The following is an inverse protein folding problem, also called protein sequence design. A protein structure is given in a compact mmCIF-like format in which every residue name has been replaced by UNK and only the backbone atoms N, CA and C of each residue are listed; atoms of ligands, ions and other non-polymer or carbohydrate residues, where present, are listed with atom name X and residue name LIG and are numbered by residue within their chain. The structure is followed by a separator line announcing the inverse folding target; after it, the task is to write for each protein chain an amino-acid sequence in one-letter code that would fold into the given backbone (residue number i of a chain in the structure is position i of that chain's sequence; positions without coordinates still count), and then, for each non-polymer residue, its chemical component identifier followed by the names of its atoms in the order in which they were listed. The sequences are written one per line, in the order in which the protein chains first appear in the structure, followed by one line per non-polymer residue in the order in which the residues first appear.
data_IF_169256911625
#
_entry.id   IF_169256911625
#
_cell.length_a   1.000
_cell.length_b   1.000
_cell.length_c   1.000
_cell.angle_alpha   90.00
_cell.angle_beta   90.00
_cell.angle_gamma   90.00
#
_symmetry.space_group_name_H-M   'P 1'
#
loop_
_entity.id
_entity.type
_entity.pdbx_description
1 polymer ?
#
# COMPACT_ATOMS: atom_id res chain seq x y z
N UNK A 1 -38.03 -25.42 32.37
CA UNK A 1 -37.45 -24.59 32.86
C UNK A 1 -36.20 -24.06 31.34
N UNK A 2 -36.77 -23.13 30.35
CA UNK A 2 -36.29 -22.71 29.20
C UNK A 2 -35.36 -21.90 29.52
N UNK A 3 -33.99 -22.14 29.74
CA UNK A 3 -33.24 -21.40 29.50
C UNK A 3 -32.63 -20.52 28.91
N UNK A 4 -33.02 -19.28 28.49
CA UNK A 4 -32.77 -17.62 27.61
C UNK A 4 -31.45 -17.73 27.40
N UNK A 5 -30.84 -18.01 25.95
CA UNK A 5 -29.00 -18.03 25.77
C UNK A 5 -29.26 -16.07 25.33
N UNK A 6 -28.92 -15.48 25.90
CA UNK A 6 -28.92 -15.02 25.97
C UNK A 6 -27.03 -14.41 25.25
N UNK A 7 -27.96 -14.14 23.87
CA UNK A 7 -26.92 -14.05 22.59
C UNK A 7 -26.40 -12.76 22.95
N UNK A 8 -24.57 -12.87 23.19
CA UNK A 8 -23.90 -11.88 23.39
C UNK A 8 -23.72 -11.51 21.58
N UNK A 9 -24.10 -10.17 21.39
CA UNK A 9 -23.73 -9.54 19.91
C UNK A 9 -22.65 -9.52 19.89
N UNK A 10 -22.23 -10.67 19.24
CA UNK A 10 -20.91 -10.68 17.81
C UNK A 10 -20.99 -9.54 17.57
N UNK A 11 -20.10 -8.22 17.57
CA UNK A 11 -19.59 -6.98 16.61
C UNK A 11 -19.32 -7.44 15.35
N UNK A 12 -19.90 -6.82 14.51
CA UNK A 12 -20.05 -7.03 13.48
C UNK A 12 -18.50 -7.12 12.86
N UNK A 13 -17.65 -7.43 11.81
CA UNK A 13 -16.18 -7.28 11.78
C UNK A 13 -15.52 -6.00 11.60
N UNK A 14 -16.97 -5.47 10.73
CA UNK A 14 -16.61 -3.98 9.89
C UNK A 14 -16.70 -2.95 11.62
N UNK A 15 -17.34 -3.00 12.04
CA UNK A 15 -17.09 -2.14 13.25
C UNK A 15 -16.15 -1.81 14.33
N UNK A 16 -15.11 -3.42 13.98
CA UNK A 16 -14.11 -3.45 15.39
C UNK A 16 -12.60 -3.04 14.44
N UNK A 17 -12.85 -3.50 13.00
CA UNK A 17 -12.12 -2.67 12.47
C UNK A 17 -11.94 -0.93 12.25
N UNK A 18 -13.18 -0.51 12.22
CA UNK A 18 -13.79 0.96 12.16
C UNK A 18 -13.05 1.69 13.50
N UNK A 19 -13.58 1.11 14.23
CA UNK A 19 -12.92 1.55 15.97
C UNK A 19 -11.38 1.48 16.32
N UNK A 20 -10.20 0.28 15.70
CA UNK A 20 -8.98 0.55 15.92
C UNK A 20 -8.73 1.63 14.88
N UNK A 21 -9.24 1.56 13.96
CA UNK A 21 -8.35 2.81 13.13
C UNK A 21 -8.72 4.37 13.26
N UNK A 22 -9.79 4.52 14.34
CA UNK A 22 -10.37 5.55 14.69
C UNK A 22 -9.36 5.86 15.92
N UNK A 23 -9.08 4.58 17.32
CA UNK A 23 -8.07 5.09 17.88
C UNK A 23 -6.55 5.08 17.56
N UNK A 24 -6.29 4.84 16.53
CA UNK A 24 -4.80 4.80 15.57
C UNK A 24 -4.81 6.52 15.10
N UNK A 25 -5.88 7.21 14.53
CA UNK A 25 -5.73 8.56 14.38
C UNK A 25 -5.45 9.48 15.30
N UNK A 26 -5.81 8.64 16.84
CA UNK A 26 -5.50 9.81 17.70
C UNK A 26 -4.38 9.12 18.95
N UNK A 27 -3.11 8.34 18.22
CA UNK A 27 -2.09 7.86 18.65
C UNK A 27 -1.34 8.90 18.30
N UNK A 28 -0.25 9.24 19.43
CA UNK A 28 0.81 10.18 19.68
C UNK A 28 2.04 10.04 18.88
N UNK A 29 2.20 9.69 18.12
CA UNK A 29 3.69 9.43 17.01
C UNK A 29 5.14 9.45 18.07
N UNK A 30 5.48 10.46 18.21
CA UNK A 30 6.33 10.44 19.41
C UNK A 30 6.16 8.99 20.60
N UNK A 31 5.10 9.24 21.03
CA UNK A 31 4.81 7.56 21.85
C UNK A 31 4.73 6.27 21.35
N UNK A 32 3.83 6.42 19.94
CA UNK A 32 4.49 5.35 19.18
C UNK A 32 5.77 4.79 18.68
N UNK A 33 6.47 6.10 18.15
CA UNK A 33 7.71 5.50 18.01
C UNK A 33 8.54 4.63 18.85
N UNK A 34 8.39 5.82 20.36
CA UNK A 34 8.60 5.01 21.48
C UNK A 34 8.95 3.55 21.95
N UNK A 35 7.41 3.37 21.34
CA UNK A 35 6.88 1.91 21.70
C UNK A 35 7.29 0.99 20.41
N UNK A 36 7.44 1.08 19.65
CA UNK A 36 8.31 0.54 18.30
C UNK A 36 9.77 0.44 18.85
N UNK A 37 10.54 1.10 18.79
CA UNK A 37 12.02 0.94 19.31
C UNK A 37 11.98 0.33 20.31
N UNK A 38 11.37 0.48 21.51
CA UNK A 38 11.53 -0.71 22.38
C UNK A 38 11.46 -2.01 22.47
N UNK A 39 10.54 -2.61 21.12
CA UNK A 39 10.08 -3.50 20.99
C UNK A 39 11.19 -4.43 20.22
N UNK A 40 11.51 -3.31 19.23
CA UNK A 40 12.96 -4.20 18.19
C UNK A 40 14.08 -3.95 18.79
N UNK A 41 14.28 -2.91 19.70
CA UNK A 41 15.80 -3.47 20.51
C UNK A 41 15.61 -3.72 21.77
N UNK A 42 14.62 -4.49 22.41
CA UNK A 42 14.76 -5.12 23.83
C UNK A 42 15.98 -6.15 23.42
N UNK A 43 16.96 -6.25 24.64
CA UNK A 43 18.19 -7.14 24.47
C UNK A 43 17.79 -8.48 24.73
N UNK A 44 16.14 -9.21 24.64
CA UNK A 44 15.97 -10.43 25.15
C UNK A 44 15.29 -10.97 24.14
N UNK A 45 14.54 -9.48 23.27
CA UNK A 45 12.90 -10.28 22.51
C UNK A 45 13.07 -9.25 21.24
N UNK A 46 14.00 -8.35 20.53
CA UNK A 46 13.73 -7.47 19.92
C UNK A 46 13.84 -7.99 18.66
N UNK A 47 13.84 -7.87 17.49
CA UNK A 47 14.45 -8.25 16.24
C UNK A 47 15.88 -8.53 16.09
N UNK A 48 16.22 -9.75 15.70
CA UNK A 48 17.67 -10.29 15.40
C UNK A 48 18.35 -9.29 14.31
N UNK A 49 17.51 -8.88 13.11
CA UNK A 49 18.39 -7.59 12.42
C UNK A 49 18.98 -6.51 13.26
N UNK A 50 17.68 -6.00 14.08
CA UNK A 50 17.92 -4.82 14.31
C UNK A 50 19.06 -4.79 15.80
N UNK A 51 18.85 -5.93 16.81
CA UNK A 51 19.71 -6.13 17.48
C UNK A 51 21.18 -6.36 17.08
N UNK A 52 21.77 -6.89 16.04
CA UNK A 52 22.91 -6.68 14.93
C UNK A 52 22.88 -5.51 14.88
N UNK A 53 22.70 -5.05 14.28
CA UNK A 53 23.02 -3.52 13.68
C UNK A 53 22.72 -2.66 14.79
N UNK A 54 22.43 -2.79 15.88
CA UNK A 54 22.58 -1.96 17.03
C UNK A 54 23.82 -1.84 17.70
N UNK A 55 24.97 -2.53 17.16
CA UNK A 55 26.29 -2.95 17.97
C UNK A 55 27.42 -2.03 16.49
N UNK A 56 26.84 -1.61 15.69
CA UNK A 56 27.33 -0.47 15.07
C UNK A 56 26.63 1.23 14.90
N UNK A 57 26.08 1.34 15.73
CA UNK A 57 25.42 2.79 16.03
C UNK A 57 26.03 3.29 17.46
N UNK A 58 26.28 4.74 16.64
CA UNK A 58 27.12 5.66 17.90
C UNK A 58 26.33 5.97 18.60
N UNK A 59 24.27 5.70 18.90
CA UNK A 59 23.62 5.82 19.67
C UNK A 59 22.83 4.43 20.50
N UNK A 60 22.46 4.61 21.55
CA UNK A 60 21.21 3.75 21.77
C UNK A 60 19.94 4.09 21.38
N UNK A 61 19.32 3.27 20.06
CA UNK A 61 17.72 3.47 19.71
C UNK A 61 17.11 4.36 20.59
N UNK A 62 17.15 3.27 22.04
CA UNK A 62 16.01 3.41 22.55
C UNK A 62 16.17 4.86 23.74
N UNK A 63 17.46 5.47 23.16
CA UNK A 63 17.24 6.84 23.93
C UNK A 63 16.22 7.87 22.88
N UNK A 64 16.10 7.24 21.61
CA UNK A 64 15.05 8.33 20.71
C UNK A 64 13.64 8.54 21.10
N UNK A 65 13.67 9.83 21.62
CA UNK A 65 11.93 9.96 21.86
C UNK A 65 11.27 10.78 21.47
N UNK A 66 11.76 11.57 20.11
CA UNK A 66 10.38 11.53 19.41
C UNK A 66 10.69 11.41 17.37
N UNK A 67 9.81 11.13 16.99
CA UNK A 67 9.56 10.70 15.18
C UNK A 67 10.88 11.36 14.72
N UNK A 68 11.26 12.79 14.33
CA UNK A 68 11.92 13.60 13.86
C UNK A 68 13.65 12.52 13.85
N UNK A 69 13.72 12.25 14.83
CA UNK A 69 14.76 11.58 15.56
C UNK A 69 15.35 10.23 14.86
N UNK A 70 14.25 9.62 13.90
CA UNK A 70 14.52 8.55 13.86
C UNK A 70 15.47 8.64 12.35
N UNK A 71 15.82 9.83 11.90
CA UNK A 71 17.04 10.75 11.02
C UNK A 71 18.33 10.26 10.93
N UNK A 72 18.52 9.53 12.68
CA UNK A 72 20.00 9.15 13.36
C UNK A 72 19.96 7.86 12.34
N UNK A 73 19.02 7.00 11.95
CA UNK A 73 19.75 5.58 11.51
C UNK A 73 19.61 6.26 10.04
N UNK A 74 19.85 7.07 9.37
CA UNK A 74 20.61 6.97 8.22
C UNK A 74 18.83 6.39 7.45
N UNK A 75 19.49 6.86 5.86
CA UNK A 75 18.54 5.70 5.05
C UNK A 75 18.60 4.08 5.36
N UNK A 76 17.62 3.72 5.07
CA UNK A 76 17.00 2.22 5.32
C UNK A 76 18.26 1.36 4.06
N UNK A 77 18.80 0.43 4.03
CA UNK A 77 19.46 -0.54 3.23
C UNK A 77 18.56 -1.46 2.44
N UNK A 78 18.02 -1.07 1.48
CA UNK A 78 17.15 -1.95 0.61
C UNK A 78 18.19 -3.11 0.89
N UNK A 79 18.81 -3.16 0.11
CA UNK A 79 20.08 -4.53 -0.32
C UNK A 79 19.65 -5.49 0.97
N UNK A 80 19.45 -5.31 2.49
CA UNK A 80 19.28 -6.05 3.34
C UNK A 80 18.29 -6.76 3.10
N UNK A 81 16.78 -6.21 2.72
CA UNK A 81 15.51 -6.57 1.96
C UNK A 81 15.67 -7.79 1.15
N UNK A 82 16.61 -7.65 0.42
CA UNK A 82 17.43 -7.94 -1.16
C UNK A 82 17.78 -9.83 -0.37
N UNK A 83 18.62 -9.81 0.75
CA UNK A 83 19.46 -10.81 0.52
C UNK A 83 19.49 -11.46 2.22
N UNK A 84 18.67 -10.62 2.86
CA UNK A 84 18.48 -11.10 4.14
C UNK A 84 17.24 -12.32 4.35
N UNK A 85 17.32 -12.85 5.38
CA UNK A 85 16.14 -13.55 6.23
C UNK A 85 14.87 -12.27 6.19
N UNK A 86 13.92 -12.45 5.91
CA UNK A 86 12.59 -11.58 6.31
C UNK A 86 12.35 -11.99 7.33
N UNK A 87 12.05 -12.88 7.79
CA UNK A 87 12.12 -13.08 9.65
C UNK A 87 12.70 -13.09 10.91
N UNK A 88 14.04 -12.22 10.12
CA UNK A 88 15.13 -11.30 11.19
C UNK A 88 14.48 -10.31 11.54
N UNK A 89 13.61 -9.14 10.39
CA UNK A 89 13.07 -8.40 11.17
C UNK A 89 11.97 -8.33 12.10
N UNK A 90 11.26 -9.33 11.94
CA UNK A 90 10.24 -9.88 12.99
C UNK A 90 11.02 -9.92 14.34
N UNK A 91 10.37 -9.61 15.46
CA UNK A 91 10.92 -9.45 17.17
C UNK A 91 10.81 -10.89 17.36
N UNK A 92 11.89 -11.28 18.40
CA UNK A 92 11.61 -12.83 19.16
C UNK A 92 10.37 -12.65 19.90
N UNK A 93 9.96 -11.24 20.52
CA UNK A 93 8.44 -11.32 20.84
C UNK A 93 7.39 -12.09 20.02
N UNK A 94 7.70 -12.35 18.59
CA UNK A 94 6.52 -12.92 18.09
C UNK A 94 6.43 -14.19 18.23
N UNK A 95 5.19 -14.79 18.72
CA UNK A 95 5.64 -16.34 18.93
C UNK A 95 6.08 -17.23 17.59
N UNK A 96 7.05 -18.27 17.90
CA UNK A 96 7.95 -19.14 17.22
C UNK A 96 6.97 -20.60 17.38
N UNK A 97 6.99 -21.52 15.75
CA UNK A 97 7.44 -20.55 14.63
C UNK A 97 6.41 -19.08 13.88
N UNK A 98 6.91 -19.11 13.65
CA UNK A 98 6.34 -17.61 12.81
C UNK A 98 5.30 -18.16 11.83
N UNK A 99 4.38 -17.91 11.99
CA UNK A 99 3.01 -17.60 11.23
C UNK A 99 2.64 -16.32 10.67
N UNK A 100 2.49 -16.61 9.51
CA UNK A 100 2.08 -15.01 8.23
C UNK A 100 2.90 -15.64 6.88
N UNK A 101 3.61 -14.67 6.03
CA UNK A 101 3.59 -14.52 4.36
C UNK A 101 4.51 -13.65 4.00
N UNK A 102 5.54 -14.27 3.41
CA UNK A 102 6.03 -13.40 2.73
C UNK A 102 5.67 -12.92 1.33
N UNK A 103 6.23 -11.90 1.06
CA UNK A 103 5.69 -10.87 0.07
C UNK A 103 6.93 -10.13 -0.64
N UNK A 104 7.10 -10.26 -1.94
CA UNK A 104 8.02 -9.38 -2.50
C UNK A 104 7.27 -8.25 -3.51
N UNK A 105 8.58 -7.37 -3.34
CA UNK A 105 8.63 -6.05 -3.93
C UNK A 105 8.65 -6.65 -6.03
N UNK A 106 8.00 -5.62 -6.35
CA UNK A 106 8.08 -5.74 -7.88
C UNK A 106 9.24 -6.17 -8.99
N UNK A 107 10.72 -5.88 -8.34
CA UNK A 107 12.20 -6.52 -8.19
C UNK A 107 12.20 -5.15 -9.64
N UNK A 108 12.03 -4.43 -9.58
CA UNK A 108 12.08 -2.89 -11.15
C UNK A 108 14.01 -3.05 -10.94
N UNK A 109 14.35 -3.04 -9.93
CA UNK A 109 16.04 -2.41 -9.94
C UNK A 109 17.12 -3.64 -9.71
N UNK A 110 16.43 -4.90 -9.64
CA UNK A 110 17.31 -6.10 -9.14
C UNK A 110 16.43 -6.99 -8.46
N UNK A 111 16.98 -7.91 -7.50
CA UNK A 111 16.12 -8.94 -7.00
C UNK A 111 15.09 -7.98 -6.16
N UNK A 112 13.91 -8.69 -6.00
CA UNK A 112 12.52 -8.03 -4.89
C UNK A 112 13.41 -8.29 -3.41
N UNK A 113 12.95 -7.10 -2.82
CA UNK A 113 12.83 -7.27 -1.28
C UNK A 113 11.86 -7.84 -0.84
N UNK A 114 12.27 -8.50 0.33
CA UNK A 114 11.33 -9.57 0.54
C UNK A 114 10.84 -8.94 2.21
N UNK A 115 9.65 -9.26 2.62
CA UNK A 115 9.18 -8.49 4.19
C UNK A 115 8.34 -9.62 4.14
N UNK A 116 8.71 -10.04 5.18
CA UNK A 116 7.38 -11.41 6.42
C UNK A 116 6.55 -10.36 6.90
N UNK A 117 5.09 -10.55 6.62
CA UNK A 117 4.07 -9.80 7.37
C UNK A 117 3.48 -10.93 8.51
N UNK A 118 3.44 -10.38 9.76
CA UNK A 118 2.99 -11.48 10.58
C UNK A 118 1.16 -11.29 10.58
N UNK A 119 0.36 -12.02 11.09
CA UNK A 119 -1.24 -12.02 11.46
C UNK A 119 -1.67 -10.59 11.60
N UNK A 120 -1.10 -9.95 12.81
CA UNK A 120 -1.19 -8.49 13.36
C UNK A 120 -1.08 -8.01 12.25
N UNK A 121 0.28 -7.67 11.52
CA UNK A 121 0.80 -6.79 10.68
C UNK A 121 -0.61 -6.88 8.95
N UNK A 122 -1.26 -8.33 8.79
CA UNK A 122 -1.97 -8.29 8.18
C UNK A 122 -3.16 -7.64 8.43
N UNK A 123 -3.54 -7.85 10.05
CA UNK A 123 -4.93 -7.50 10.62
C UNK A 123 -5.13 -5.64 10.42
N UNK A 124 -3.89 -5.13 10.61
CA UNK A 124 -3.90 -4.01 10.60
C UNK A 124 -3.50 -3.13 9.08
N UNK A 125 -3.63 -4.32 8.22
CA UNK A 125 -3.51 -4.00 6.95
C UNK A 125 -5.06 -3.56 6.20
N UNK A 126 -5.15 -4.76 6.69
CA UNK A 126 -6.98 -4.90 6.37
C UNK A 126 -8.08 -4.17 7.22
N UNK A 127 -7.93 -3.62 8.39
CA UNK A 127 -8.72 -2.17 9.09
C UNK A 127 -8.18 -0.93 8.04
N UNK A 128 -7.14 -0.83 7.51
CA UNK A 128 -6.67 0.45 6.91
C UNK A 128 -7.56 0.19 5.49
N UNK A 129 -7.40 -1.08 4.74
CA UNK A 129 -7.89 -0.97 3.54
C UNK A 129 -9.13 -0.65 3.45
N UNK A 130 -9.84 -1.66 4.52
CA UNK A 130 -11.40 -1.46 4.55
C UNK A 130 -11.84 0.33 4.94
N UNK A 131 -11.20 0.65 5.84
CA UNK A 131 -11.46 1.99 6.27
C UNK A 131 -11.47 3.06 4.78
N UNK A 132 -10.00 2.92 3.92
CA UNK A 132 -9.77 3.66 2.75
C UNK A 132 -11.04 3.76 1.82
N UNK A 133 -11.53 2.14 1.71
CA UNK A 133 -12.52 1.83 0.69
C UNK A 133 -13.87 2.60 1.17
N UNK A 134 -14.49 2.18 2.56
CA UNK A 134 -15.34 3.16 3.42
C UNK A 134 -15.31 5.19 2.75
N UNK A 135 -13.74 5.60 3.28
CA UNK A 135 -13.94 6.09 2.84
C UNK A 135 -13.96 6.95 1.28
N UNK A 136 -13.65 6.30 0.76
CA UNK A 136 -13.69 6.17 -0.61
C UNK A 136 -15.10 6.60 -1.63
N UNK A 137 -15.95 6.04 -0.53
CA UNK A 137 -17.33 5.51 -0.85
C UNK A 137 -17.94 4.14 -1.70
N UNK A 138 -17.13 3.34 -1.47
CA UNK A 138 -17.40 1.94 -1.68
C UNK A 138 -18.13 1.33 -0.67
N UNK A 139 -19.58 0.69 -1.31
CA UNK A 139 -20.07 -0.17 -0.17
C UNK A 139 -19.96 -1.53 0.15
N UNK A 140 -20.05 -1.99 1.38
CA UNK A 140 -19.73 -2.91 1.60
C UNK A 140 -20.76 -4.14 1.11
N UNK A 141 -20.52 -5.33 0.68
CA UNK A 141 -21.35 -6.24 0.12
C UNK A 141 -21.33 -6.39 -1.03
N UNK A 142 -20.62 -5.73 -2.00
CA UNK A 142 -20.86 -5.04 -3.04
C UNK A 142 -19.94 -6.79 -3.57
N UNK A 143 -20.02 -7.22 -5.16
CA UNK A 143 -18.98 -7.94 -5.57
C UNK A 143 -18.06 -6.98 -6.00
N UNK A 144 -16.53 -7.64 -6.24
CA UNK A 144 -15.81 -7.34 -6.76
C UNK A 144 -14.87 -8.29 -7.87
N UNK A 145 -14.33 -7.55 -8.88
CA UNK A 145 -13.14 -8.07 -9.88
C UNK A 145 -11.53 -7.73 -9.10
N UNK A 146 -10.83 -8.57 -8.69
CA UNK A 146 -9.50 -8.08 -8.40
C UNK A 146 -8.63 -8.55 -9.73
N UNK A 147 -8.36 -7.58 -10.56
CA UNK A 147 -7.36 -7.53 -11.75
C UNK A 147 -6.21 -6.93 -11.61
N UNK A 148 -5.54 -7.81 -10.57
CA UNK A 148 -3.97 -7.24 -10.39
C UNK A 148 -3.44 -8.70 -9.83
N UNK A 149 -1.68 -8.68 -9.70
CA UNK A 149 -1.08 -10.13 -9.45
C UNK A 149 -1.21 -10.52 -8.11
N UNK A 150 -2.12 -11.98 -7.73
CA UNK A 150 -1.86 -12.54 -7.02
C UNK A 150 -1.20 -13.62 -6.40
N UNK A 151 -0.19 -13.57 -7.06
CA UNK A 151 1.05 -13.94 -6.57
C UNK A 151 1.95 -13.44 -5.14
N UNK A 152 2.81 -13.84 -5.47
CA UNK A 152 3.92 -13.39 -3.62
C UNK A 152 3.88 -11.53 -4.08
N UNK A 153 2.75 -10.83 -3.99
CA UNK A 153 2.48 -9.51 -4.63
C UNK A 153 1.73 -9.09 -3.66
N UNK A 154 2.18 -8.06 -2.74
CA UNK A 154 0.96 -7.70 -1.07
C UNK A 154 -0.25 -7.19 -1.91
N UNK A 155 -0.33 -6.44 -2.91
CA UNK A 155 -1.26 -6.08 -3.78
C UNK A 155 -2.68 -7.44 -3.57
N UNK A 156 -2.13 -8.57 -4.30
CA UNK A 156 -3.28 -9.86 -4.03
C UNK A 156 -3.94 -10.06 -3.38
N UNK A 157 -3.27 -10.13 -1.92
CA UNK A 157 -3.59 -10.24 -0.95
C UNK A 157 -4.70 -9.12 -0.40
N UNK A 158 -5.39 -8.57 -0.33
CA UNK A 158 -6.16 -7.07 -0.74
C UNK A 158 -7.79 -8.28 -1.35
N UNK A 159 -7.77 -9.03 -1.92
CA UNK A 159 -8.96 -9.58 -2.21
C UNK A 159 -9.44 -9.96 -0.99
N UNK A 160 -8.59 -10.93 -0.49
CA UNK A 160 -9.15 -11.85 0.58
C UNK A 160 -9.54 -11.15 1.59
N UNK A 161 -8.57 -10.29 1.82
CA UNK A 161 -8.90 -9.29 3.06
C UNK A 161 -10.02 -8.05 2.98
N UNK A 162 -10.59 -7.81 1.89
CA UNK A 162 -11.54 -6.98 1.22
C UNK A 162 -13.27 -7.92 1.62
N UNK A 163 -12.72 -9.35 0.79
CA UNK A 163 -13.91 -10.67 1.22
C UNK A 163 -14.42 -10.98 2.42
N UNK A 164 -13.31 -11.25 3.29
CA UNK A 164 -13.45 -11.27 5.06
C UNK A 164 -14.20 -9.98 5.63
N UNK A 165 -13.59 -8.90 5.32
CA UNK A 165 -13.40 -7.99 6.36
C UNK A 165 -14.61 -6.89 5.71
N UNK A 166 -14.90 -6.94 4.69
CA UNK A 166 -16.36 -5.93 3.95
C UNK A 166 -17.14 -6.82 3.14
N UNK A 167 -17.49 -7.80 2.96
CA UNK A 167 -18.27 -8.96 2.48
C UNK A 167 -18.29 -8.64 1.39
N UNK A 168 -19.02 -9.50 0.60
CA UNK A 168 -19.46 -9.60 -1.09
C UNK A 168 -18.38 -11.01 -1.72
N UNK A 169 -18.71 -10.95 -3.08
CA UNK A 169 -17.41 -11.87 -3.97
C UNK A 169 -16.82 -11.58 -4.47
N UNK A 170 -15.51 -12.00 -4.44
CA UNK A 170 -14.43 -11.12 -5.34
C UNK A 170 -14.45 -12.34 -6.44
N UNK A 171 -13.69 -11.96 -7.30
CA UNK A 171 -13.12 -12.45 -8.36
C UNK A 171 -12.05 -12.50 -8.60
N UNK A 172 -10.98 -13.40 -9.68
CA UNK A 172 -9.53 -12.64 -9.39
C UNK A 172 -9.26 -13.32 -11.06
N UNK A 173 -8.74 -12.45 -11.54
CA UNK A 173 -7.29 -13.38 -12.76
C UNK A 173 -5.92 -13.48 -12.80
N UNK A 174 -5.79 -13.94 -13.51
CA UNK A 174 -4.48 -14.77 -13.95
C UNK A 174 -3.41 -13.85 -14.03
N UNK A 175 -2.31 -13.29 -13.74
CA UNK A 175 -1.79 -12.27 -13.83
C UNK A 175 0.09 -12.38 -13.38
N UNK A 176 0.64 -12.34 -14.30
CA UNK A 176 2.53 -12.48 -13.79
C UNK A 176 3.17 -11.10 -14.18
N UNK A 177 3.00 -9.94 -13.35
CA UNK A 177 3.95 -9.25 -13.37
C UNK A 177 5.48 -9.33 -14.35
N UNK A 178 5.86 -10.17 -13.89
CA UNK A 178 7.57 -10.63 -13.87
C UNK A 178 7.34 -11.27 -15.09
N UNK A 179 6.63 -11.85 -15.74
CA UNK A 179 6.64 -12.37 -17.14
C UNK A 179 6.78 -11.22 -17.78
N UNK A 180 5.48 -10.35 -17.95
CA UNK A 180 5.32 -8.76 -19.12
C UNK A 180 7.11 -8.24 -18.83
N UNK A 181 7.73 -7.67 -17.18
CA UNK A 181 8.83 -7.29 -17.51
C UNK A 181 9.66 -8.37 -18.11
N UNK A 182 10.07 -9.55 -18.35
CA UNK A 182 10.84 -9.97 -19.04
C UNK A 182 10.90 -10.15 -20.26
N UNK A 183 9.36 -9.90 -20.71
CA UNK A 183 9.13 -9.96 -22.15
C UNK A 183 9.71 -8.91 -23.08
N UNK A 184 9.33 -7.00 -22.10
CA UNK A 184 9.81 -6.04 -22.34
C UNK A 184 10.99 -6.17 -22.59
N UNK A 185 12.03 -6.26 -21.13
CA UNK A 185 13.25 -6.48 -20.78
C UNK A 185 14.08 -7.10 -22.29
N UNK A 186 13.43 -7.79 -22.67
CA UNK A 186 13.65 -9.02 -24.10
C UNK A 186 13.53 -8.48 -25.31
N UNK A 187 12.85 -6.93 -25.47
CA UNK A 187 12.14 -6.52 -26.92
C UNK A 187 10.72 -7.37 -27.63
N UNK A 188 10.92 -8.19 -26.84
CA UNK A 188 8.96 -9.03 -27.29
C UNK A 188 7.99 -8.30 -26.79
N UNK A 189 7.69 -7.19 -27.71
CA UNK A 189 6.74 -6.22 -27.33
C UNK A 189 5.18 -6.61 -27.72
N UNK A 190 5.81 -7.59 -29.08
CA UNK A 190 4.60 -8.52 -29.40
C UNK A 190 3.75 -9.08 -28.31
N UNK A 191 4.76 -9.90 -28.33
CA UNK A 191 4.04 -11.23 -27.24
C UNK A 191 3.60 -10.24 -25.67
N UNK A 192 4.15 -9.25 -25.61
CA UNK A 192 3.53 -8.18 -24.29
C UNK A 192 2.66 -7.99 -24.75
N UNK A 193 2.00 -7.45 -25.77
CA UNK A 193 0.65 -6.66 -26.12
C UNK A 193 0.15 -8.15 -26.38
N UNK A 194 0.67 -9.30 -27.01
CA UNK A 194 -0.90 -10.72 -26.86
C UNK A 194 -1.03 -11.09 -25.35
N UNK A 195 -0.52 -11.08 -24.11
CA UNK A 195 -0.79 -11.23 -22.84
C UNK A 195 -1.69 -10.01 -22.09
N UNK A 196 -1.36 -8.91 -22.41
CA UNK A 196 -2.39 -7.66 -22.23
C UNK A 196 -3.61 -7.68 -22.97
N UNK A 197 -4.00 -8.73 -23.91
CA UNK A 197 -4.97 -8.67 -24.69
C UNK A 197 -5.66 -10.58 -23.88
N UNK A 198 -4.69 -11.53 -23.47
CA UNK A 198 -5.08 -12.30 -22.81
C UNK A 198 -5.74 -11.82 -21.14
N UNK A 199 -4.99 -10.65 -20.44
CA UNK A 199 -5.90 -9.85 -19.35
C UNK A 199 -7.12 -9.46 -19.65
N UNK A 200 -6.85 -9.00 -20.67
CA UNK A 200 -8.26 -8.42 -20.81
C UNK A 200 -9.35 -9.02 -21.15
N UNK A 201 -9.04 -10.29 -21.81
CA UNK A 201 -9.75 -11.29 -21.92
C UNK A 201 -10.66 -12.03 -20.85
N UNK A 202 -9.78 -12.02 -19.92
CA UNK A 202 -10.12 -12.83 -18.67
C UNK A 202 -11.33 -11.58 -17.77
N UNK A 203 -10.77 -10.42 -18.05
CA UNK A 203 -11.49 -9.96 -17.34
C UNK A 203 -12.80 -9.34 -18.13
N UNK A 204 -13.14 -9.17 -19.33
CA UNK A 204 -14.22 -9.08 -19.99
C UNK A 204 -15.06 -10.44 -19.51
N UNK A 205 -14.49 -11.55 -19.20
CA UNK A 205 -15.25 -12.59 -19.19
C UNK A 205 -15.85 -12.22 -17.97
N UNK A 206 -15.22 -11.95 -16.86
CA UNK A 206 -15.57 -11.85 -15.50
C UNK A 206 -16.66 -10.68 -15.90
N UNK A 207 -16.64 -9.52 -15.98
CA UNK A 207 -17.35 -8.16 -16.24
C UNK A 207 -18.85 -8.39 -17.03
N UNK A 208 -18.68 -9.68 -17.95
CA UNK A 208 -19.20 -9.83 -19.20
C UNK A 208 -20.60 -10.27 -18.93
N UNK A 209 -20.27 -11.16 -17.68
CA UNK A 209 -21.59 -11.96 -17.03
C UNK A 209 -22.39 -11.29 -15.84
N UNK A 210 -22.11 -10.14 -15.62
CA UNK A 210 -22.73 -9.35 -15.21
C UNK A 210 -22.82 -9.54 -13.23
N UNK A 211 -23.15 -8.66 -12.52
CA UNK A 211 -23.23 -8.99 -10.97
C UNK A 211 -21.90 -8.01 -10.74
N UNK A 212 -21.08 -8.18 -11.06
CA UNK A 212 -19.83 -7.10 -10.65
C UNK A 212 -20.22 -6.29 -10.67
N UNK A 213 -19.81 -5.39 -9.22
CA UNK A 213 -19.71 -3.74 -9.18
C UNK A 213 -18.77 -3.20 -9.18
N UNK A 214 -17.61 -3.74 -8.72
CA UNK A 214 -16.10 -2.52 -8.69
C UNK A 214 -15.02 -3.77 -8.89
N UNK A 215 -14.22 -2.89 -9.29
CA UNK A 215 -13.04 -3.55 -9.88
C UNK A 215 -11.51 -2.73 -8.80
N UNK A 216 -10.49 -3.82 -9.17
CA UNK A 216 -8.89 -3.37 -8.70
C UNK A 216 -8.63 -3.57 -9.79
N UNK A 217 -7.59 -2.91 -10.28
CA UNK A 217 -6.34 -2.64 -11.46
C UNK A 217 -5.42 -1.74 -11.50
N UNK A 218 -4.56 -2.06 -11.84
CA UNK A 218 -3.55 -0.84 -12.25
C UNK A 218 -4.39 0.44 -13.15
N UNK A 219 -3.81 1.62 -13.53
CA UNK A 219 -4.23 2.49 -13.95
C UNK A 219 -3.63 2.35 -15.86
N UNK A 220 -3.04 1.50 -16.02
CA UNK A 220 -2.18 0.80 -17.38
C UNK A 220 -3.78 -0.30 -18.14
N UNK A 221 -4.02 -1.29 -17.50
CA UNK A 221 -4.82 -2.32 -17.29
C UNK A 221 -6.04 -1.76 -17.64
N UNK A 222 -6.72 -0.45 -16.70
CA UNK A 222 -7.99 0.46 -17.30
C UNK A 222 -8.09 1.25 -18.12
N UNK A 223 -6.49 1.92 -18.32
CA UNK A 223 -6.89 2.37 -19.59
C UNK A 223 -7.36 1.70 -20.70
N UNK A 224 -6.52 0.43 -20.94
CA UNK A 224 -6.52 -0.36 -22.04
C UNK A 224 -7.97 -1.30 -21.80
N UNK A 225 -8.29 -1.18 -20.62
CA UNK A 225 -9.89 -2.32 -20.87
C UNK A 225 -10.79 -1.02 -20.99
N UNK A 226 -10.74 0.42 -21.05
CA UNK A 226 -11.76 1.46 -21.46
C UNK A 226 -11.63 1.59 -23.00
N UNK A 227 -10.21 1.06 -23.64
CA UNK A 227 -9.85 1.65 -24.95
C UNK A 227 -10.75 0.36 -25.86
N UNK A 228 -11.03 -0.90 -25.14
CA UNK A 228 -10.99 -1.65 -25.67
C UNK A 228 -12.84 -2.76 -25.33
N UNK A 229 -13.18 -1.96 -24.23
CA UNK A 229 -14.89 -2.30 -23.35
C UNK A 229 -15.39 -1.62 -22.65
N UNK A 230 -15.33 -0.11 -23.15
CA UNK A 230 -15.32 1.03 -23.05
C UNK A 230 -16.92 0.80 -22.33
N UNK A 231 -17.57 0.05 -22.83
CA UNK A 231 -19.20 -0.42 -22.30
C UNK A 231 -19.50 -1.24 -20.96
N UNK A 232 -18.05 -2.49 -20.94
CA UNK A 232 -18.17 -2.80 -19.85
C UNK A 232 -17.12 -1.76 -18.23
N UNK A 233 -16.56 -1.03 -19.03
CA UNK A 233 -15.85 0.35 -17.68
C UNK A 233 -17.38 1.32 -17.49
N UNK A 234 -18.20 1.52 -18.48
CA UNK A 234 -19.26 2.61 -18.27
C UNK A 234 -20.55 1.43 -17.18
N UNK A 235 -20.55 0.66 -17.57
CA UNK A 235 -21.32 -0.40 -16.17
C UNK A 235 -20.88 -0.96 -14.99
N UNK A 236 -19.15 -0.13 -14.66
CA UNK A 236 -18.85 -0.30 -13.19
C UNK A 236 -19.55 0.60 -12.39
N UNK A 237 -19.83 0.34 -11.01
CA UNK A 237 -20.36 1.00 -9.98
C UNK A 237 -19.26 1.92 -8.94
N UNK A 238 -17.38 1.36 -9.81
CA UNK A 238 -16.56 1.88 -9.65
C UNK A 238 -15.36 1.29 -9.43
N UNK A 239 -13.99 1.98 -9.99
CA UNK A 239 -13.08 0.60 -9.86
C UNK A 239 -11.72 1.28 -8.51
N UNK A 240 -10.93 0.79 -8.24
CA UNK A 240 -9.79 1.31 -7.30
C UNK A 240 -8.58 0.83 -7.94
N UNK A 241 -7.96 2.02 -8.11
CA UNK A 241 -6.24 1.91 -8.95
C UNK A 241 -5.14 2.51 -8.43
N UNK A 242 -4.57 1.12 -8.01
CA UNK A 242 -3.28 0.77 -7.62
C UNK A 242 -2.16 0.36 -8.23
N UNK A 243 -0.53 0.36 -7.44
CA UNK A 243 0.36 -0.35 -8.16
C UNK A 243 1.66 0.43 -9.05
N UNK A 244 0.54 1.76 -9.65
CA UNK A 244 1.10 2.45 -10.63
C UNK A 244 0.93 3.83 -10.35
N UNK A 245 1.37 5.00 -10.92
CA UNK A 245 1.01 5.87 -10.64
C UNK A 245 -0.18 6.62 -11.31
N UNK A 246 -0.76 7.48 -11.30
CA UNK A 246 -1.95 8.05 -11.76
C UNK A 246 -1.66 10.03 -11.95
N UNK A 247 -1.81 10.59 -12.62
CA UNK A 247 -1.77 11.96 -13.30
C UNK A 247 -3.44 12.28 -12.29
N UNK A 248 -3.46 13.73 -12.27
CA UNK A 248 -4.69 14.54 -12.28
C UNK A 248 -5.59 14.38 -13.46
N UNK A 249 -4.94 14.71 -14.87
CA UNK A 249 -5.65 14.47 -16.09
C UNK A 249 -6.34 12.96 -16.12
N UNK A 250 -5.45 11.59 -16.11
CA UNK A 250 -5.58 10.56 -16.43
C UNK A 250 -6.87 10.13 -15.21
N UNK A 251 -6.61 10.40 -13.84
CA UNK A 251 -8.14 10.58 -13.08
C UNK A 251 -9.15 11.02 -13.47
N UNK A 252 -8.91 11.99 -13.91
CA UNK A 252 -10.67 13.02 -14.20
C UNK A 252 -10.78 12.49 -15.36
N UNK A 253 -10.12 11.64 -16.20
CA UNK A 253 -10.60 11.06 -17.76
C UNK A 253 -11.53 9.86 -17.89
N UNK A 254 -10.54 9.28 -16.32
CA UNK A 254 -11.39 7.55 -15.59
C UNK A 254 -12.48 7.86 -15.03
N UNK A 255 -12.54 8.92 -14.39
CA UNK A 255 -13.89 9.26 -13.52
C UNK A 255 -15.13 9.40 -14.42
N UNK A 256 -15.14 10.02 -15.69
CA UNK A 256 -15.51 10.56 -16.57
C UNK A 256 -15.88 9.29 -17.71
N UNK A 257 -15.26 8.26 -17.78
CA UNK A 257 -15.55 6.87 -17.98
C UNK A 257 -16.55 5.87 -17.20
N UNK A 258 -16.37 6.45 -16.37
CA UNK A 258 -16.92 5.99 -15.05
C UNK A 258 -18.81 5.82 -15.12
N UNK A 259 -18.99 6.76 -15.66
CA UNK A 259 -20.60 7.48 -15.59
C UNK A 259 -21.14 7.82 -14.41
N UNK A 260 -20.33 8.20 -13.93
CA UNK A 260 -21.02 8.35 -11.96
C UNK A 260 -20.22 7.95 -11.40
N UNK A 261 -19.85 6.72 -11.92
CA UNK A 261 -19.17 5.68 -10.81
C UNK A 261 -17.73 6.26 -9.82
N UNK A 262 -17.36 5.30 -8.66
CA UNK A 262 -16.34 5.46 -7.74
C UNK A 262 -14.72 5.68 -8.60
N UNK A 263 -14.13 6.45 -8.66
CA UNK A 263 -12.29 6.37 -9.50
C UNK A 263 -11.36 6.70 -7.48
N UNK A 264 -11.24 5.41 -7.16
CA UNK A 264 -10.68 5.23 -5.60
C UNK A 264 -8.82 5.11 -5.90
N UNK A 265 -8.37 5.63 -5.77
CA UNK A 265 -6.80 5.29 -5.67
C UNK A 265 -6.17 5.36 -4.25
N UNK A 266 -4.97 5.28 -4.80
CA UNK A 266 -4.30 4.36 -3.68
C UNK A 266 -2.59 4.63 -3.74
N UNK A 267 -1.27 4.50 -2.96
CA UNK A 267 -0.40 4.86 -3.30
C UNK A 267 0.76 3.97 -2.14
N UNK A 268 1.63 3.70 -2.76
CA UNK A 268 2.28 2.09 -1.77
C UNK A 268 3.20 1.58 -2.38
N UNK A 269 3.65 0.61 -1.40
CA UNK A 269 4.38 -0.60 -1.44
C UNK A 269 4.26 -1.56 -0.92
N UNK A 270 5.15 -3.07 -1.09
CA UNK A 270 5.25 -3.75 -0.17
C UNK A 270 5.53 -3.46 1.70
N UNK A 271 5.97 -2.50 1.11
CA UNK A 271 6.51 -1.52 2.78
C UNK A 271 5.21 -1.12 3.71
N UNK A 272 4.81 0.10 2.65
CA UNK A 272 3.28 0.99 3.54
C UNK A 272 2.34 1.44 2.48
N UNK A 273 1.51 1.84 2.92
CA UNK A 273 0.15 2.49 1.87
C UNK A 273 0.04 3.50 2.20
N UNK A 274 -0.61 4.44 1.85
CA UNK A 274 -1.31 5.44 1.44
C UNK A 274 -2.44 5.67 0.87
N UNK A 275 -3.36 5.89 1.67
CA UNK A 275 -5.17 5.87 1.10
C UNK A 275 -5.24 7.04 0.01
N UNK A 276 -5.66 7.02 -0.91
CA UNK A 276 -6.28 8.48 -1.31
C UNK A 276 -7.34 9.42 -0.66
N UNK A 277 -7.47 10.34 -0.21
CA UNK A 277 -8.46 11.33 0.29
C UNK A 277 -9.01 12.19 -0.42
N UNK A 278 -10.40 11.39 -0.85
CA UNK A 278 -11.21 11.10 -1.94
C UNK A 278 -12.08 12.81 -1.73
N UNK A 279 -12.47 13.12 -0.68
CA UNK A 279 -13.02 14.87 -0.25
C UNK A 279 -12.34 15.70 -0.67
N UNK A 280 -10.45 15.56 -0.65
CA UNK A 280 -9.34 16.62 -1.13
C UNK A 280 -9.01 17.01 -2.16
N UNK A 281 -9.67 15.65 -3.51
CA UNK A 281 -9.19 15.52 -4.85
C UNK A 281 -10.02 16.35 -5.46
N UNK A 282 -8.66 17.27 -6.47
CA UNK A 282 -9.42 18.18 -7.02
C UNK A 282 -9.47 17.87 -8.58
N UNK A 283 -9.11 18.84 -9.65
CA UNK A 283 -8.97 18.26 -11.26
C UNK A 283 -7.18 18.33 -11.40
N UNK A 284 -6.53 18.98 -9.85
CA UNK A 284 -5.24 19.65 -10.30
C UNK A 284 -3.98 18.86 -9.23
N UNK A 285 -5.08 18.44 -8.00
CA UNK A 285 -4.49 17.31 -7.05
C UNK A 285 -5.18 15.95 -6.97
N UNK A 286 -3.90 14.95 -6.78
CA UNK A 286 -4.55 13.92 -6.07
C UNK A 286 -3.83 13.74 -4.97
N UNK A 287 -4.39 13.78 -3.68
CA UNK A 287 -3.68 13.61 -2.35
C UNK A 287 -3.73 12.32 -1.68
N UNK A 288 -2.91 11.84 -0.70
CA UNK A 288 -2.57 10.45 -0.25
C UNK A 288 -2.11 10.93 1.42
N UNK A 289 -3.16 9.92 2.13
CA UNK A 289 -2.69 10.17 3.38
C UNK A 289 -2.45 8.63 3.85
N UNK A 290 -0.88 8.53 4.79
CA UNK A 290 -0.24 6.72 5.03
C UNK A 290 -1.11 6.43 6.32
N UNK A 291 -0.66 5.48 6.12
CA UNK A 291 -1.74 4.44 6.91
C UNK A 291 -1.15 4.84 8.68
N UNK A 292 -1.47 5.67 9.50
CA UNK A 292 -0.88 5.95 10.28
C UNK A 292 -1.44 5.48 11.71
N UNK A 293 -0.86 4.89 12.66
CA UNK A 293 1.08 5.60 12.97
C UNK A 293 1.55 4.64 12.29
N UNK A 294 0.94 3.38 11.53
CA UNK A 294 1.81 2.07 11.67
C UNK A 294 3.20 2.40 10.01
N UNK A 295 2.35 3.70 9.04
CA UNK A 295 3.20 4.37 8.15
C UNK A 295 3.30 5.26 8.04
N UNK A 296 4.61 6.30 7.72
CA UNK A 296 4.38 7.68 7.64
C UNK A 296 5.18 7.59 6.11
N UNK A 297 5.15 8.93 5.67
CA UNK A 297 5.56 9.87 4.47
C UNK A 297 5.98 11.06 4.46
N UNK A 298 6.70 11.42 4.12
CA UNK A 298 7.48 12.93 4.09
C UNK A 298 8.28 12.80 2.76
N UNK A 299 7.60 14.41 2.58
CA UNK A 299 8.50 14.52 0.82
C UNK A 299 9.66 15.31 1.56
N UNK A 300 10.93 15.14 0.96
CA UNK A 300 12.24 15.59 1.63
C UNK A 300 12.69 15.93 0.10
N UNK A 301 14.17 16.86 0.68
CA UNK A 301 14.50 17.10 -0.46
C UNK A 301 15.34 16.08 -1.36
N UNK A 302 15.62 16.50 -2.66
CA UNK A 302 16.74 15.42 -3.18
C UNK A 302 17.97 15.43 -3.02
N UNK A 303 18.64 16.65 -2.62
CA UNK A 303 20.10 16.43 -2.01
C UNK A 303 20.06 15.82 -0.26
N UNK A 304 19.34 16.69 -0.01
CA UNK A 304 19.51 16.19 1.70
C UNK A 304 17.99 15.88 2.53
N UNK A 305 18.32 14.38 2.18
CA UNK A 305 17.18 13.50 2.61
C UNK A 305 16.72 13.37 3.61
N UNK A 306 16.86 14.50 4.58
CA UNK A 306 16.79 14.16 6.23
C UNK A 306 16.07 15.74 6.68
N UNK A 307 15.37 16.53 5.76
CA UNK A 307 14.98 17.86 5.03
C UNK A 307 13.62 18.11 4.74
N UNK A 308 12.91 17.96 5.20
CA UNK A 308 11.37 18.46 4.46
C UNK A 308 11.34 19.61 3.53
N UNK A 309 10.69 19.07 2.30
CA UNK A 309 10.47 20.35 1.94
C UNK A 309 9.44 21.22 2.07
N UNK A 310 9.30 22.16 1.78
CA UNK A 310 7.79 23.36 2.20
C UNK A 310 7.23 22.59 1.62
N UNK A 311 5.43 22.98 2.40
CA UNK A 311 4.48 22.55 1.10
C UNK A 311 3.91 23.13 0.17
N UNK A 312 3.39 21.97 -0.85
CA UNK A 312 3.31 22.40 -2.15
C UNK A 312 4.51 22.21 -2.83
N UNK A 313 5.57 22.05 -2.16
CA UNK A 313 6.82 21.86 -2.90
C UNK A 313 7.08 20.32 -3.16
N UNK A 314 7.52 20.30 -4.55
CA UNK A 314 8.24 18.48 -4.85
C UNK A 314 9.64 18.90 -4.30
N UNK A 315 9.79 17.01 -3.86
CA UNK A 315 11.05 16.13 -3.50
C UNK A 315 10.41 14.77 -3.46
N UNK A 316 11.45 14.37 -2.67
CA UNK A 316 11.67 12.82 -2.96
C UNK A 316 10.79 11.95 -1.69
N UNK A 317 9.98 10.69 -2.29
CA UNK A 317 9.29 10.46 -0.92
C UNK A 317 10.16 9.49 -0.16
N UNK A 318 9.94 9.92 0.99
CA UNK A 318 10.41 9.15 2.47
C UNK A 318 9.65 8.80 2.94
N UNK A 319 9.69 7.33 2.78
CA UNK A 319 8.27 6.38 3.82
C UNK A 319 9.42 5.67 4.99
N UNK A 320 8.40 5.67 6.20
CA UNK A 320 8.93 5.17 7.27
C UNK A 320 7.84 4.02 7.75
N UNK A 321 8.20 3.00 8.25
CA UNK A 321 7.23 1.87 8.75
C UNK A 321 7.46 1.65 10.15
N UNK A 322 6.84 1.76 10.72
CA UNK A 322 6.61 2.24 11.77
C UNK A 322 5.62 0.72 12.88
N UNK A 323 5.56 -0.23 12.29
CA UNK A 323 4.87 -1.47 13.12
C UNK A 323 5.67 -1.98 14.13
N UNK A 324 4.55 -2.77 14.93
CA UNK A 324 5.44 -3.45 16.66
C UNK A 324 6.04 -4.68 15.79
N UNK A 325 5.57 -5.56 14.64
CA UNK A 325 6.73 -6.02 14.25
C UNK A 325 7.45 -6.19 13.08
N UNK A 326 7.64 -4.91 12.56
CA UNK A 326 7.81 -4.11 11.16
C UNK A 326 8.99 -2.60 11.49
N UNK A 327 9.77 -2.88 11.65
CA UNK A 327 10.62 -1.46 11.82
C UNK A 327 11.53 -1.36 10.82
N UNK A 328 11.00 -0.33 9.82
CA UNK A 328 11.92 0.23 8.72
C UNK A 328 11.74 2.05 8.30
N UNK A 329 12.57 2.29 9.13
CA UNK A 329 12.97 3.35 9.33
C UNK A 329 13.78 4.61 7.79
N UNK A 330 13.66 5.41 7.30
CA UNK A 330 13.84 6.09 6.29
C UNK A 330 13.73 5.46 4.84
N UNK A 331 13.10 4.74 4.52
CA UNK A 331 12.89 4.27 3.37
C UNK A 331 13.26 5.18 2.13
N UNK A 332 14.19 5.17 1.26
CA UNK A 332 13.58 6.54 0.27
C UNK A 332 13.45 5.58 -0.76
N UNK A 333 12.08 6.36 -1.33
CA UNK A 333 11.43 5.86 -2.77
C UNK A 333 11.92 6.47 -3.76
N UNK A 334 11.85 5.47 -4.81
CA UNK A 334 12.20 6.09 -6.04
C UNK A 334 10.62 6.85 -6.45
N UNK A 335 10.29 7.36 -6.26
CA UNK A 335 9.29 8.61 -6.01
C UNK A 335 9.24 9.90 -5.71
N UNK A 336 8.43 10.48 -6.54
CA UNK A 336 8.60 12.38 -6.17
C UNK A 336 7.29 12.31 -5.89
N UNK A 337 7.00 13.64 -4.89
CA UNK A 337 5.48 13.45 -4.50
C UNK A 337 5.55 15.36 -4.25
N UNK A 338 4.58 16.24 -4.33
CA UNK A 338 3.97 17.43 -3.65
C UNK A 338 4.12 17.30 -1.76
N UNK A 339 4.59 17.48 -1.51
CA UNK A 339 4.63 17.71 0.07
C UNK A 339 2.90 18.03 0.67
N UNK A 340 1.88 17.55 1.09
CA UNK A 340 0.32 18.16 1.36
C UNK A 340 0.49 18.00 2.90
N UNK A 341 -0.13 19.21 2.81
CA UNK A 341 -0.96 19.85 4.54
C UNK A 341 -1.97 19.22 4.62
N UNK A 342 -2.06 18.01 5.28
CA UNK A 342 -3.70 17.66 5.13
C UNK A 342 -4.71 18.15 6.56
N UNK A 343 -3.80 19.28 6.87
CA UNK A 343 -5.37 20.68 7.31
C UNK A 343 -5.85 20.29 9.08
N UNK A 344 -5.06 19.18 9.59
CA UNK A 344 -5.75 18.81 10.55
C UNK A 344 -6.86 17.57 10.71
N UNK A 345 -6.80 17.27 9.06
CA UNK A 345 -7.83 15.76 8.88
C UNK A 345 -6.81 14.32 9.17
N UNK A 346 -5.31 14.84 8.98
CA UNK A 346 -4.76 13.48 9.52
C UNK A 346 -3.72 14.08 10.21
N UNK A 347 -3.24 13.02 11.15
CA UNK A 347 -1.93 12.84 12.09
C UNK A 347 -0.94 13.35 11.25
N UNK A 348 -0.44 13.36 10.60
CA UNK A 348 0.63 13.38 10.08
C UNK A 348 0.31 14.22 8.21
N UNK A 349 1.96 14.52 7.74
CA UNK A 349 1.78 14.51 6.73
C UNK A 349 1.16 13.93 5.57
N UNK A 350 0.74 14.55 4.46
CA UNK A 350 0.04 13.36 2.99
C UNK A 350 1.22 13.73 2.11
N UNK A 351 1.01 13.63 0.98
CA UNK A 351 2.03 13.21 -0.52
C UNK A 351 0.44 13.38 -1.58
N UNK A 352 1.09 14.14 -2.16
CA UNK A 352 0.18 14.54 -3.41
C UNK A 352 1.21 14.07 -5.01
N UNK A 353 0.37 14.17 -5.95
CA UNK A 353 0.44 13.60 -7.22
C UNK A 353 1.88 13.02 -7.51
N UNK A 354 2.11 11.73 -7.02
CA UNK A 354 3.15 10.81 -6.42
C UNK A 354 3.61 10.48 -8.27
N UNK A 355 4.53 10.64 -8.74
CA UNK A 355 5.39 10.11 -9.82
C UNK A 355 6.88 9.42 -9.74
N UNK A 356 7.48 8.65 -10.53
CA UNK A 356 8.85 8.65 -10.18
C UNK A 356 9.64 9.66 -10.60
N UNK A 357 10.81 9.62 -9.57
CA UNK A 357 11.32 10.18 -9.38
C UNK A 357 12.22 10.66 -10.80
N UNK A 358 12.43 11.34 -11.85
CA UNK A 358 13.02 11.47 -13.27
C UNK A 358 14.47 11.02 -12.52
N UNK A 359 14.97 9.68 -13.38
CA UNK A 359 16.44 9.29 -12.96
C UNK A 359 16.54 9.36 -14.48
N UNK A 360 17.43 10.01 -15.27
CA UNK A 360 17.95 10.11 -16.56
C UNK A 360 17.68 8.82 -16.98
N UNK A 361 17.40 7.99 -18.28
CA UNK A 361 17.82 7.13 -19.30
C UNK A 361 17.20 5.22 -18.23
N UNK A 362 15.87 5.42 -17.47
CA UNK A 362 15.35 4.46 -17.99
C UNK A 362 13.96 4.02 -18.79
N UNK A 363 13.72 2.47 -19.53
CA UNK A 363 12.97 2.54 -20.14
C UNK A 363 11.39 3.07 -19.41
N UNK A 364 10.24 2.81 -20.13
CA UNK A 364 8.96 2.81 -19.39
C UNK A 364 8.97 1.40 -18.91
N UNK A 365 8.52 1.68 -17.51
CA UNK A 365 8.18 0.57 -16.51
C UNK A 365 6.58 -0.11 -17.19
N UNK A 366 6.95 -1.41 -17.47
CA UNK A 366 5.97 -1.99 -17.57
C UNK A 366 4.16 -1.92 -17.39
N UNK A 367 3.19 -2.52 -17.79
CA UNK A 367 2.12 -2.69 -17.30
C UNK A 367 1.74 -2.66 -15.79
N UNK A 368 2.83 -3.07 -15.26
CA UNK A 368 2.73 -3.08 -13.59
C UNK A 368 4.05 -2.26 -13.08
#
# INVERSE_FOLDING_TARGET
MTGTVTGAGTARPGAACDALVEGWLDTDLDEWTRRVLRRHFDPATGSPYWLRRAAGLDFDPRDITRYEELTAFGPFPLEDLRSGDPADLVPLAVPRPLTGRVWDTGGTTGAPCRVFYTPDMLLHRGAWRRWSFVSEGFEPGRSWLQATPTGPHLIGNGVWESSELYGGRVYTIDMDPRWVKRLIRGGRLADAREYTTHLLEQIADVLGRGGTHYATTTPAIFQALRQRHPELVAALDGVRLSGTQISPDTHRDFVAALNGGICGISYGNTFGNAAGLAERQTAELLPYVPNYPQVTMAVVDREDWSTPVAYGSSGRVRLTVLHEDLLLPNVLERDQALRYDCAGLWPSDGVANVRPLQVTNTAPEGLY
#
